data_IF_046102260343
#
_entry.id   IF_046102260343
#
_cell.length_a   1.000
_cell.length_b   1.000
_cell.length_c   1.000
_cell.angle_alpha   90.00
_cell.angle_beta   90.00
_cell.angle_gamma   90.00
#
_symmetry.space_group_name_H-M   'P 1'
#
loop_
_entity.id
_entity.type
_entity.pdbx_description
1 polymer ?
#
# COMPACT_ATOMS: atom_id res chain seq x y z
N UNK A 1 7.13 -7.79 -19.70
CA UNK A 1 6.69 -8.65 -18.60
C UNK A 1 5.21 -8.15 -18.43
N UNK A 2 4.26 -9.43 -18.08
CA UNK A 2 2.57 -8.71 -17.93
C UNK A 2 2.44 -8.63 -16.74
N UNK A 3 1.73 -7.96 -15.93
CA UNK A 3 0.55 -7.66 -15.03
C UNK A 3 0.64 -9.08 -14.31
N UNK A 4 0.27 -9.74 -15.28
CA UNK A 4 -0.28 -11.38 -14.58
C UNK A 4 0.74 -12.03 -13.96
N UNK A 5 2.04 -12.02 -14.88
CA UNK A 5 3.66 -12.95 -14.25
C UNK A 5 3.81 -11.60 -13.01
N UNK A 6 3.32 -10.85 -12.47
CA UNK A 6 3.71 -10.06 -11.27
C UNK A 6 2.80 -10.12 -10.17
N UNK A 7 1.50 -10.64 -10.82
CA UNK A 7 0.44 -11.32 -9.55
C UNK A 7 0.75 -12.95 -9.21
N UNK A 8 1.09 -13.66 -10.65
CA UNK A 8 1.57 -14.99 -10.18
C UNK A 8 2.63 -15.17 -9.13
N UNK A 9 3.89 -13.94 -9.35
CA UNK A 9 5.01 -14.04 -8.56
C UNK A 9 4.58 -13.42 -7.06
N UNK A 10 3.30 -12.69 -6.84
CA UNK A 10 3.47 -12.66 -5.37
C UNK A 10 2.47 -13.91 -5.10
N UNK A 11 1.69 -14.33 -5.29
CA UNK A 11 0.90 -15.85 -5.23
C UNK A 11 2.17 -17.03 -4.63
N UNK A 12 2.82 -16.88 -5.79
CA UNK A 12 3.93 -18.01 -5.76
C UNK A 12 4.93 -17.83 -4.04
N UNK A 13 5.46 -16.22 -4.05
CA UNK A 13 6.18 -15.52 -2.72
C UNK A 13 5.34 -15.98 -1.95
N UNK A 14 3.68 -16.27 -1.70
CA UNK A 14 2.72 -16.45 -0.14
C UNK A 14 3.25 -17.62 0.05
N UNK A 15 3.03 -18.41 -1.15
CA UNK A 15 2.74 -20.27 -0.85
C UNK A 15 4.31 -20.83 -0.24
N UNK A 16 5.20 -19.71 -0.42
CA UNK A 16 6.58 -20.36 -0.82
C UNK A 16 7.62 -20.00 0.38
N UNK A 17 7.37 -18.72 0.88
CA UNK A 17 8.35 -17.95 1.78
C UNK A 17 7.46 -18.23 3.01
N UNK A 18 7.31 -19.28 3.37
CA UNK A 18 6.68 -19.40 4.68
C UNK A 18 7.48 -18.33 5.81
N UNK A 19 8.08 -18.13 5.97
CA UNK A 19 9.42 -17.57 7.30
C UNK A 19 9.15 -16.29 6.34
N UNK A 20 8.58 -15.71 5.70
CA UNK A 20 8.35 -14.38 5.69
C UNK A 20 6.57 -13.79 5.50
N UNK A 21 6.88 -12.90 6.99
CA UNK A 21 5.27 -12.54 7.40
C UNK A 21 4.65 -12.15 6.10
N UNK A 22 5.21 -10.57 5.35
CA UNK A 22 4.79 -9.60 5.07
C UNK A 22 5.24 -9.53 2.99
N UNK A 23 4.14 -9.94 2.31
CA UNK A 23 4.62 -9.37 1.43
C UNK A 23 3.87 -8.21 0.75
N UNK A 24 4.90 -7.37 -0.03
CA UNK A 24 4.92 -5.97 -0.43
C UNK A 24 4.11 -5.79 -1.95
N UNK A 25 3.09 -4.88 -2.25
CA UNK A 25 2.66 -4.69 -3.41
C UNK A 25 3.01 -2.90 -3.31
N UNK A 26 4.18 -2.54 -3.98
CA UNK A 26 5.01 -1.28 -4.29
C UNK A 26 3.66 -0.92 -5.34
N UNK A 27 2.80 -0.04 -5.42
CA UNK A 27 2.46 0.54 -6.25
C UNK A 27 3.02 1.56 -7.10
N UNK A 28 4.28 2.11 -7.15
CA UNK A 28 4.79 3.04 -8.10
C UNK A 28 5.27 2.15 -8.99
N UNK A 29 5.47 0.53 -8.53
CA UNK A 29 5.96 -0.13 -9.32
C UNK A 29 5.26 -0.77 -10.41
N UNK A 30 4.19 -1.40 -9.59
CA UNK A 30 2.88 -2.21 -10.32
C UNK A 30 1.69 -1.08 -11.01
N UNK A 31 1.46 -0.21 -10.68
CA UNK A 31 0.46 0.41 -11.17
C UNK A 31 -0.57 0.29 -9.87
N UNK A 32 -1.64 1.09 -9.51
CA UNK A 32 -2.57 1.48 -8.59
C UNK A 32 -3.68 0.43 -8.89
N UNK A 33 -4.11 -0.23 -10.08
CA UNK A 33 -4.93 -1.13 -9.71
C UNK A 33 -4.56 -2.70 -9.48
N UNK A 34 -2.99 -2.39 -10.31
CA UNK A 34 -2.68 -3.74 -10.02
C UNK A 34 -2.25 -3.96 -8.73
N UNK A 35 -1.64 -3.31 -7.97
CA UNK A 35 -1.30 -3.04 -6.30
C UNK A 35 -2.74 -3.26 -5.55
N UNK A 36 -3.73 -3.14 -5.79
CA UNK A 36 -5.06 -3.71 -5.65
C UNK A 36 -5.60 -4.91 -5.72
N UNK A 37 -5.03 -5.23 -6.46
CA UNK A 37 -5.34 -6.86 -7.18
C UNK A 37 -4.55 -7.81 -6.15
N UNK A 38 -3.22 -7.07 -6.40
CA UNK A 38 -2.22 -8.06 -5.85
C UNK A 38 -2.63 -8.02 -4.18
N UNK A 39 -3.24 -7.77 -3.31
CA UNK A 39 -3.97 -7.69 -2.51
C UNK A 39 -4.80 -8.82 -1.88
N UNK A 40 -5.33 -9.20 -3.35
CA UNK A 40 -5.72 -10.73 -3.13
C UNK A 40 -5.09 -11.85 -3.83
N UNK A 41 -4.04 -11.45 -3.79
CA UNK A 41 -2.76 -12.53 -4.54
C UNK A 41 -1.71 -12.91 -3.45
N UNK A 42 -2.13 -12.41 -2.15
CA UNK A 42 -1.36 -12.47 -1.09
C UNK A 42 -0.16 -11.48 -0.63
N UNK A 43 -0.28 -10.42 -0.81
CA UNK A 43 0.44 -8.91 -0.53
C UNK A 43 -0.47 -8.70 0.49
N UNK A 44 0.23 -8.11 1.76
CA UNK A 44 -0.64 -7.36 2.86
C UNK A 44 -0.06 -6.21 2.94
N UNK A 45 1.30 -6.00 2.47
CA UNK A 45 1.68 -4.59 2.81
C UNK A 45 1.36 -3.69 1.45
N UNK A 46 0.53 -2.79 1.44
CA UNK A 46 0.28 -1.63 0.35
C UNK A 46 1.29 -0.69 0.37
N UNK A 47 2.47 0.21 -0.04
CA UNK A 47 3.26 0.38 -0.04
C UNK A 47 3.73 1.54 -1.34
N UNK A 48 4.04 3.17 -1.10
CA UNK A 48 4.69 3.92 -2.13
C UNK A 48 5.07 5.22 -1.44
N UNK A 49 5.30 6.06 -2.74
CA UNK A 49 5.45 7.93 -2.41
C UNK A 49 4.53 8.05 -1.80
N UNK A 50 4.48 8.60 -0.43
CA UNK A 50 3.18 9.61 0.17
C UNK A 50 3.48 11.15 0.55
N UNK A 51 2.61 11.49 0.21
CA UNK A 51 2.21 13.05 0.44
C UNK A 51 1.59 13.33 1.11
N UNK A 52 2.07 13.71 2.24
CA UNK A 52 1.24 14.61 3.76
C UNK A 52 0.79 15.98 3.62
N UNK A 53 -0.66 15.83 3.41
CA UNK A 53 -1.23 17.05 3.33
C UNK A 53 -0.81 18.28 3.67
N UNK A 54 -0.20 18.49 5.32
CA UNK A 54 0.32 19.79 5.36
C UNK A 54 1.55 20.35 5.32
N UNK A 55 2.27 19.25 3.97
CA UNK A 55 3.58 19.78 3.06
C UNK A 55 3.33 20.34 1.99
N UNK A 56 2.43 19.38 1.41
CA UNK A 56 1.84 19.72 -0.39
C UNK A 56 1.50 20.97 -0.62
N UNK A 57 0.66 21.43 0.55
CA UNK A 57 0.52 23.51 0.09
C UNK A 57 1.58 24.27 0.39
N UNK A 58 2.57 23.87 0.74
CA UNK A 58 3.98 24.77 1.01
C UNK A 58 4.55 24.85 -0.07
N UNK A 59 5.18 23.49 -0.55
CA UNK A 59 6.28 23.21 -1.67
C UNK A 59 5.93 23.23 -2.66
N UNK A 60 4.88 23.75 -3.53
CA UNK A 60 4.50 23.31 -5.10
C UNK A 60 4.97 22.19 -5.77
N UNK A 61 5.16 21.13 -5.09
CA UNK A 61 5.60 20.17 -5.40
C UNK A 61 4.78 19.50 -6.99
N UNK A 62 5.29 19.61 -7.83
CA UNK A 62 4.86 18.79 -8.80
C UNK A 62 5.56 17.32 -8.41
N UNK A 63 5.01 16.47 -8.08
CA UNK A 63 5.37 15.08 -7.76
C UNK A 63 4.44 14.28 -8.78
N UNK A 64 4.91 13.77 -9.56
CA UNK A 64 4.23 13.21 -10.96
C UNK A 64 3.25 12.12 -10.88
N UNK A 65 3.68 11.05 -9.23
CA UNK A 65 2.98 9.84 -8.82
C UNK A 65 2.81 10.15 -7.72
N UNK A 66 2.18 10.76 -6.63
CA UNK A 66 2.20 10.44 -5.16
C UNK A 66 0.85 10.50 -4.76
N UNK A 67 0.40 9.41 -3.56
CA UNK A 67 -0.57 9.43 -3.40
C UNK A 67 -0.60 10.06 -1.84
N UNK A 68 -1.78 10.46 -1.45
CA UNK A 68 -2.04 11.05 -0.16
C UNK A 68 -2.35 9.64 0.51
N UNK A 69 -1.99 9.80 1.86
CA UNK A 69 -3.12 8.88 2.99
C UNK A 69 -4.22 8.40 3.19
N UNK A 70 -5.06 9.15 2.54
CA UNK A 70 -6.10 9.00 2.47
C UNK A 70 -6.86 7.81 1.19
N UNK A 71 -5.93 8.45 -0.04
CA UNK A 71 -6.24 7.80 -1.37
C UNK A 71 -5.69 6.30 -1.17
N UNK A 72 -4.56 6.29 -0.63
CA UNK A 72 -4.03 4.59 -0.21
C UNK A 72 -5.36 3.88 0.88
N UNK A 73 -5.83 4.74 2.03
CA UNK A 73 -6.60 4.22 2.73
C UNK A 73 -7.96 3.77 2.12
N UNK A 74 -8.44 5.04 1.03
CA UNK A 74 -9.53 4.54 -0.20
C UNK A 74 -9.48 3.43 -0.93
N UNK A 75 -8.07 3.02 -1.43
CA UNK A 75 -8.06 1.77 -2.28
C UNK A 75 -7.95 0.29 -1.37
N UNK A 76 -7.84 0.63 -0.62
CA UNK A 76 -7.72 -0.69 0.52
C UNK A 76 -8.95 -0.87 0.84
N UNK A 77 -9.76 -0.10 1.36
CA UNK A 77 -11.06 -0.28 1.34
C UNK A 77 -11.96 -0.19 0.47
N UNK A 78 -11.80 0.49 -0.92
CA UNK A 78 -12.23 -0.53 -1.69
C UNK A 78 -12.20 -2.03 -2.38
N UNK A 79 -11.21 -2.54 -1.81
CA UNK A 79 -11.12 -3.62 -2.60
C UNK A 79 -11.54 -4.43 -0.88
N UNK A 80 -12.45 -3.66 -0.52
CA UNK A 80 -13.30 -4.82 0.90
C UNK A 80 -12.07 -4.73 1.69
N UNK A 81 -11.02 -4.31 1.98
CA UNK A 81 -9.94 -5.19 3.31
C UNK A 81 -10.31 -3.61 4.37
N UNK A 82 -9.41 -4.09 5.24
CA UNK A 82 -9.67 -2.59 6.55
C UNK A 82 -7.77 -2.43 6.23
N UNK A 83 -7.65 -0.87 5.77
CA UNK A 83 -6.03 -0.20 6.05
C UNK A 83 -6.20 -0.32 7.71
N UNK A 84 -4.88 -0.67 7.63
CA UNK A 84 -3.77 -0.59 9.03
C UNK A 84 -2.42 0.22 8.78
N UNK A 85 -2.42 1.61 9.68
CA UNK A 85 -1.28 2.10 9.82
C UNK A 85 -0.53 1.08 10.53
N UNK A 86 1.03 1.34 9.98
CA UNK A 86 2.12 0.33 10.53
C UNK A 86 3.38 1.68 10.97
N UNK A 87 4.27 0.87 11.96
CA UNK A 87 5.20 1.16 12.19
C UNK A 87 6.29 0.30 11.21
N UNK A 88 7.78 0.60 11.00
CA UNK A 88 8.85 -0.04 10.56
C UNK A 88 8.80 -1.77 10.97
N UNK A 89 8.13 -1.98 12.30
CA UNK A 89 8.55 -3.29 12.57
C UNK A 89 6.76 -3.89 12.30
N UNK A 90 5.91 -3.18 11.51
CA UNK A 90 5.04 -3.73 10.89
C UNK A 90 3.55 -3.87 11.90
N UNK A 91 3.83 -2.93 13.34
CA UNK A 91 2.88 -3.26 14.31
C UNK A 91 1.41 -1.98 14.30
N UNK A 92 0.55 -2.02 14.11
CA UNK A 92 -0.64 -1.00 13.62
C UNK A 92 -0.32 0.39 14.93
N UNK A 93 -0.19 1.51 14.19
CA UNK A 93 -0.31 2.07 15.03
C UNK A 93 -1.59 2.57 15.90
N UNK A 94 -1.60 2.94 16.98
CA UNK A 94 -2.78 3.40 17.96
C UNK A 94 -3.24 4.71 17.23
N UNK A 95 -4.86 4.48 15.82
CA UNK A 95 -5.72 5.42 16.22
C UNK A 95 -5.42 6.98 16.95
N UNK A 96 -4.53 7.70 16.40
CA UNK A 96 -4.94 9.16 17.19
C UNK A 96 -6.75 9.44 17.49
N UNK A 97 -7.13 9.12 18.97
CA UNK A 97 -8.25 9.56 18.59
C UNK A 97 -8.81 11.23 18.73
N UNK A 98 -8.98 11.44 17.76
CA UNK A 98 -9.74 13.10 17.42
C UNK A 98 -10.02 13.49 18.63
N UNK A 99 -9.31 14.14 19.81
CA UNK A 99 -9.64 14.95 20.64
C UNK A 99 -10.73 16.27 20.46
N UNK A 100 -12.29 15.99 20.47
CA UNK A 100 -13.63 16.78 20.22
C UNK A 100 -13.13 17.94 21.13
#
# INVERSE_FOLDING_TARGET
HTGLDELRTIALSRLMLDNIQHIKAYWVMLSVKQAQTALWFGADDLDGTVVEEKIGHMAGAQSEQALSRAELEAMIRGCGLTPVQRDSLFRPLAREEATT
#
